data_IF_440893864065
#
_entry.id   IF_440893864065
#
_cell.length_a   1.000
_cell.length_b   1.000
_cell.length_c   1.000
_cell.angle_alpha   90.00
_cell.angle_beta   90.00
_cell.angle_gamma   90.00
#
_symmetry.space_group_name_H-M   'P 1'
#
loop_
_entity.id
_entity.type
_entity.pdbx_description
1 polymer ?
#
# COMPACT_ATOMS: atom_id res chain seq x y z
N UNK A 1 4.34 10.07 -12.50
CA UNK A 1 3.53 9.06 -12.81
C UNK A 1 3.66 7.90 -12.34
N UNK A 2 2.56 6.75 -12.69
CA UNK A 2 2.53 5.75 -11.93
C UNK A 2 3.12 4.35 -13.08
N UNK A 3 4.05 3.25 -12.68
CA UNK A 3 3.81 2.19 -13.68
C UNK A 3 2.57 1.32 -13.70
N UNK A 4 2.05 1.17 -14.21
CA UNK A 4 1.52 0.29 -14.62
C UNK A 4 1.51 -1.04 -15.34
N UNK A 5 1.09 -2.31 -14.29
CA UNK A 5 1.03 -3.71 -15.41
C UNK A 5 -0.44 -3.80 -15.41
N UNK A 6 -1.59 -4.28 -16.27
CA UNK A 6 -2.97 -5.03 -16.29
C UNK A 6 -2.71 -6.45 -17.09
N UNK A 7 -4.17 -6.95 -16.16
CA UNK A 7 -4.57 -8.43 -17.38
C UNK A 7 -6.13 -8.51 -16.82
N UNK A 8 -6.50 -8.88 -17.68
CA UNK A 8 -8.30 -9.26 -17.52
C UNK A 8 -8.51 -10.74 -16.18
N UNK A 9 -7.59 -11.37 -16.11
CA UNK A 9 -7.56 -12.56 -15.60
C UNK A 9 -6.80 -12.37 -14.26
N UNK A 10 -7.88 -13.47 -13.35
CA UNK A 10 -7.16 -12.94 -11.96
C UNK A 10 -6.32 -14.09 -11.17
N UNK A 11 -5.69 -15.73 -12.32
CA UNK A 11 -4.63 -16.37 -12.10
C UNK A 11 -3.41 -15.39 -12.65
N UNK A 12 -3.71 -15.19 -13.68
CA UNK A 12 -2.36 -14.15 -14.30
C UNK A 12 -2.33 -12.94 -13.22
N UNK A 13 -3.30 -12.11 -12.48
CA UNK A 13 -2.79 -11.12 -11.82
C UNK A 13 -2.43 -11.69 -10.52
N UNK A 14 -2.16 -12.76 -10.22
CA UNK A 14 -1.66 -13.48 -9.16
C UNK A 14 -0.10 -13.94 -9.35
N UNK A 15 0.12 -14.10 -10.46
CA UNK A 15 1.33 -14.73 -10.57
C UNK A 15 2.41 -13.47 -11.40
N UNK A 16 1.15 -12.47 -11.63
CA UNK A 16 2.35 -11.26 -12.05
C UNK A 16 2.29 -10.59 -10.85
N UNK A 17 2.04 -10.50 -9.58
CA UNK A 17 2.32 -10.06 -8.03
C UNK A 17 3.17 -10.86 -7.32
N UNK A 18 3.18 -11.47 -7.77
CA UNK A 18 4.17 -12.81 -7.33
C UNK A 18 5.82 -12.66 -8.03
N UNK A 19 5.57 -12.36 -8.87
CA UNK A 19 6.63 -11.81 -10.33
C UNK A 19 7.99 -10.68 -9.92
N UNK A 20 6.67 -9.75 -9.27
CA UNK A 20 6.79 -8.26 -9.21
C UNK A 20 6.10 -7.47 -7.96
N UNK A 21 5.82 -7.22 -6.76
CA UNK A 21 5.38 -7.21 -5.85
C UNK A 21 4.89 -6.04 -5.94
N UNK A 22 3.47 -5.72 -6.68
CA UNK A 22 2.70 -3.98 -6.72
C UNK A 22 2.88 -2.93 -5.39
N UNK A 23 3.26 -1.89 -5.51
CA UNK A 23 2.85 -1.26 -4.56
C UNK A 23 1.35 -0.53 -4.08
N UNK A 24 0.49 -1.56 -5.41
CA UNK A 24 -1.14 -0.93 -5.22
C UNK A 24 -2.06 -1.88 -6.43
N UNK A 25 -2.85 -2.66 -5.78
CA UNK A 25 -3.70 -3.18 -6.75
C UNK A 25 -4.82 -2.80 -6.65
N UNK A 26 -5.58 -2.61 -8.05
CA UNK A 26 -6.99 -2.14 -8.18
C UNK A 26 -7.39 -3.10 -9.06
N UNK A 27 -8.66 -4.12 -7.99
CA UNK A 27 -8.96 -5.33 -8.35
C UNK A 27 -10.69 -4.88 -9.32
N UNK A 28 -10.74 -5.04 -10.03
CA UNK A 28 -11.98 -5.45 -10.34
C UNK A 28 -12.73 -6.71 -9.80
N UNK A 29 -14.03 -6.43 -9.39
CA UNK A 29 -15.29 -7.76 -8.29
C UNK A 29 -15.55 -8.62 -9.89
N UNK A 30 -15.14 -8.19 -11.00
CA UNK A 30 -15.38 -9.27 -12.26
C UNK A 30 -13.78 -9.49 -12.85
N UNK A 31 -13.39 -10.50 -12.95
CA UNK A 31 -12.11 -10.97 -13.38
C UNK A 31 -12.26 -11.92 -14.03
N UNK A 32 -11.61 -11.98 -14.96
CA UNK A 32 -11.79 -13.97 -15.99
C UNK A 32 -10.89 -14.94 -15.07
N UNK A 33 -11.49 -16.25 -14.68
CA UNK A 33 -10.83 -17.18 -14.40
C UNK A 33 -11.24 -17.14 -13.03
N UNK A 34 -10.84 -16.30 -11.54
CA UNK A 34 -11.43 -15.97 -10.65
C UNK A 34 -11.63 -14.70 -10.50
N UNK A 35 -13.07 -14.65 -9.54
CA UNK A 35 -13.33 -13.35 -8.50
C UNK A 35 -12.28 -12.69 -7.87
N UNK A 36 -13.16 -11.22 -8.23
CA UNK A 36 -12.05 -10.06 -7.50
C UNK A 36 -11.51 -10.51 -6.35
N UNK A 37 -12.94 -11.04 -5.40
CA UNK A 37 -12.55 -11.30 -4.23
C UNK A 37 -12.22 -12.39 -3.88
N UNK A 38 -12.08 -13.42 -4.68
CA UNK A 38 -10.78 -14.59 -4.37
C UNK A 38 -9.53 -14.35 -4.98
N UNK A 39 -8.88 -13.28 -5.99
CA UNK A 39 -7.66 -12.91 -5.71
C UNK A 39 -7.60 -12.44 -4.77
N UNK A 40 -8.16 -10.97 -4.30
CA UNK A 40 -7.81 -10.06 -2.64
C UNK A 40 -7.68 -11.38 -1.95
N UNK A 41 -8.14 -12.48 -1.68
CA UNK A 41 -7.71 -13.12 -0.30
C UNK A 41 -6.54 -13.93 -0.93
N UNK A 42 -6.41 -14.29 -1.80
CA UNK A 42 -4.80 -15.47 -1.92
C UNK A 42 -4.24 -14.12 -2.12
N UNK A 43 -4.03 -12.98 -2.49
CA UNK A 43 -3.08 -12.04 -2.14
C UNK A 43 -2.94 -11.86 -0.30
N UNK A 44 -4.01 -11.48 0.11
CA UNK A 44 -3.87 -11.71 1.60
C UNK A 44 -3.44 -12.93 2.05
N UNK A 45 -3.10 -14.18 1.72
CA UNK A 45 -2.94 -15.31 1.95
C UNK A 45 -1.11 -15.22 2.08
N UNK A 46 -1.09 -14.68 0.83
CA UNK A 46 0.54 -15.04 0.68
C UNK A 46 1.46 -13.82 0.54
N UNK A 47 2.40 -14.55 2.17
CA UNK A 47 3.07 -13.60 2.98
C UNK A 47 4.16 -12.20 2.32
N UNK A 48 4.44 -12.58 0.70
CA UNK A 48 4.53 -11.14 0.52
C UNK A 48 3.99 -10.31 -0.22
N UNK A 49 2.37 -10.51 -0.17
CA UNK A 49 1.65 -9.22 -0.92
C UNK A 49 0.59 -9.20 -0.17
N UNK A 50 0.35 -9.60 1.08
CA UNK A 50 -0.38 -9.71 2.44
C UNK A 50 -0.80 -8.30 2.70
N UNK A 51 0.31 -7.31 2.67
CA UNK A 51 0.41 -5.87 3.00
C UNK A 51 0.18 -5.19 1.80
N UNK A 52 0.04 -5.62 0.67
CA UNK A 52 -0.06 -4.71 -0.51
C UNK A 52 -1.23 -4.23 -0.56
N UNK A 53 -1.40 -2.95 -0.49
CA UNK A 53 -2.49 -1.76 -0.46
C UNK A 53 -3.76 -2.56 -1.77
N UNK A 54 -5.11 -3.09 -1.42
CA UNK A 54 -5.96 -3.15 -2.92
C UNK A 54 -7.01 -2.70 -2.66
N UNK A 55 -7.52 -1.94 -3.44
CA UNK A 55 -8.95 -0.94 -4.26
C UNK A 55 -9.68 -2.36 -4.81
N UNK A 56 -10.85 -2.05 -4.40
CA UNK A 56 -11.72 -2.75 -5.24
C UNK A 56 -12.52 -1.93 -6.20
N UNK A 57 -12.68 -2.13 -7.16
CA UNK A 57 -13.68 -1.57 -8.08
C UNK A 57 -14.83 -2.53 -8.53
N UNK A 58 -16.38 -1.98 -7.60
CA UNK A 58 -17.45 -2.58 -7.68
C UNK A 58 -18.38 -1.99 -8.90
N UNK A 59 -19.57 -2.63 -8.89
CA UNK A 59 -20.85 -2.10 -9.27
C UNK A 59 -21.96 -1.39 -8.77
N UNK A 60 -22.27 -0.16 -9.65
CA UNK A 60 -23.18 0.31 -7.95
C UNK A 60 -24.35 -0.61 -7.98
N UNK A 61 -24.76 -0.75 -7.02
CA UNK A 61 -25.90 -1.27 -6.20
C UNK A 61 -25.73 -2.33 -5.21
N UNK A 62 -24.52 -3.18 -5.04
CA UNK A 62 -24.27 -3.97 -4.54
C UNK A 62 -23.73 -4.09 -2.98
N UNK A 63 -24.43 -3.46 -2.66
CA UNK A 63 -24.31 -3.18 -0.62
C UNK A 63 -23.53 -4.07 -0.11
N UNK A 64 -24.24 -5.59 -0.62
CA UNK A 64 -23.97 -6.88 0.43
C UNK A 64 -22.22 -6.83 -0.22
N UNK A 65 -22.08 -6.89 -1.03
CA UNK A 65 -20.44 -7.05 -1.61
C UNK A 65 -19.61 -6.13 -1.44
N UNK A 66 -19.88 -5.04 -0.79
CA UNK A 66 -19.10 -4.03 0.06
C UNK A 66 -18.80 -4.77 1.46
N UNK A 67 -19.85 -4.98 2.28
CA UNK A 67 -19.62 -5.60 3.75
C UNK A 67 -18.58 -7.10 3.18
N UNK A 68 -18.75 -7.92 2.29
CA UNK A 68 -18.19 -9.09 1.86
C UNK A 68 -16.71 -8.63 1.38
N UNK A 69 -17.18 -7.49 0.85
CA UNK A 69 -15.36 -6.75 0.78
C UNK A 69 -14.32 -6.47 1.70
N UNK A 70 -14.72 -6.00 2.66
CA UNK A 70 -14.14 -5.42 3.84
C UNK A 70 -13.78 -6.60 4.16
N UNK A 71 -15.04 -7.62 4.79
CA UNK A 71 -14.32 -8.66 5.44
C UNK A 71 -13.34 -9.68 4.58
N UNK A 72 -12.92 -9.38 3.32
CA UNK A 72 -11.73 -9.69 2.52
C UNK A 72 -10.24 -9.37 2.44
N UNK A 73 -10.44 -8.28 3.33
CA UNK A 73 -9.08 -7.29 3.67
C UNK A 73 -8.66 -6.22 2.58
N UNK A 74 -9.52 -6.06 1.56
CA UNK A 74 -9.41 -4.78 0.75
C UNK A 74 -9.53 -2.92 1.95
N UNK A 75 -9.09 -2.48 1.20
CA UNK A 75 -8.35 -1.35 1.98
C UNK A 75 -9.15 -0.12 1.23
N UNK A 76 -9.64 -0.19 0.27
CA UNK A 76 -11.01 1.12 0.04
C UNK A 76 -12.20 0.29 -1.32
N UNK A 77 -12.86 0.98 -1.65
CA UNK A 77 -13.68 0.50 -2.69
C UNK A 77 -13.76 1.73 -3.84
N UNK A 78 -14.20 1.76 -5.01
CA UNK A 78 -14.63 2.53 -5.99
C UNK A 78 -15.68 1.58 -6.89
N UNK A 79 -17.15 2.81 -6.58
CA UNK A 79 -18.06 2.36 -7.29
C UNK A 79 -18.02 2.34 -8.92
N UNK A 80 -18.35 1.83 -9.96
CA UNK A 80 -18.27 2.68 -11.07
C UNK A 80 -19.78 2.91 -11.36
N UNK A 81 -19.61 4.10 -12.14
CA UNK A 81 -18.76 4.42 -12.87
C UNK A 81 -17.94 5.46 -12.00
N UNK A 82 -16.98 5.63 -12.35
CA UNK A 82 -15.90 6.51 -11.63
C UNK A 82 -15.06 7.77 -12.78
N UNK A 83 -15.11 8.86 -12.39
CA UNK A 83 -14.05 9.75 -12.80
C UNK A 83 -12.31 9.20 -12.67
N UNK A 84 -11.60 9.02 -14.01
CA UNK A 84 -9.79 8.71 -13.53
C UNK A 84 -9.39 9.78 -12.22
N UNK A 85 -10.19 10.79 -12.28
CA UNK A 85 -9.90 12.03 -11.19
C UNK A 85 -9.95 11.24 -9.90
N UNK A 86 -11.27 10.74 -9.63
CA UNK A 86 -11.39 10.01 -8.62
C UNK A 86 -10.61 8.92 -7.95
N UNK A 87 -10.44 7.79 -9.00
CA UNK A 87 -9.73 6.74 -9.05
C UNK A 87 -8.03 7.10 -8.37
N UNK A 88 -7.83 8.39 -9.25
CA UNK A 88 -6.29 8.90 -8.75
C UNK A 88 -6.39 9.62 -7.39
N UNK A 89 -7.34 10.03 -7.03
CA UNK A 89 -6.98 10.81 -5.28
C UNK A 89 -7.35 9.83 -4.14
N UNK A 90 -8.38 8.65 -4.50
CA UNK A 90 -8.58 7.54 -3.70
C UNK A 90 -6.73 6.94 -3.87
N UNK A 91 -6.03 6.21 -4.73
CA UNK A 91 -5.06 5.72 -5.20
C UNK A 91 -3.85 6.26 -4.16
N UNK A 92 -3.65 7.96 -4.63
CA UNK A 92 -3.17 8.51 -3.18
C UNK A 92 -3.54 8.32 -1.93
N UNK A 93 -4.35 8.66 -1.55
CA UNK A 93 -5.04 9.10 -0.37
C UNK A 93 -4.52 7.31 0.25
N UNK A 94 -4.96 6.11 -0.53
CA UNK A 94 -5.01 5.15 0.17
C UNK A 94 -3.00 4.73 0.14
N UNK A 95 -2.05 5.02 -0.46
CA UNK A 95 -1.01 4.92 -0.74
C UNK A 95 -0.35 5.75 0.36
N UNK A 96 -0.94 7.19 0.66
CA UNK A 96 -0.77 8.13 1.58
C UNK A 96 -0.56 7.96 3.15
N UNK A 97 -2.01 6.73 2.84
CA UNK A 97 -1.87 5.93 4.79
C UNK A 97 -1.52 5.15 4.73
N UNK A 98 -1.33 4.10 4.02
CA UNK A 98 -0.34 2.92 4.23
C UNK A 98 0.49 2.56 3.96
N UNK A 99 1.42 3.55 3.17
CA UNK A 99 2.73 3.65 2.54
C UNK A 99 3.33 4.99 2.32
N UNK A 100 3.22 6.02 3.34
CA UNK A 100 3.45 7.32 3.07
C UNK A 100 4.39 7.60 2.04
N UNK A 101 5.69 6.87 1.96
CA UNK A 101 6.65 6.95 1.20
C UNK A 101 6.84 6.55 -0.15
N UNK A 102 5.15 5.56 -0.72
CA UNK A 102 5.17 6.39 -2.52
C UNK A 102 4.03 7.12 -2.71
N UNK A 103 3.81 7.82 -1.84
CA UNK A 103 2.82 9.08 -2.10
C UNK A 103 3.45 10.14 -2.43
N UNK A 104 4.51 10.18 -1.94
CA UNK A 104 5.31 11.17 -2.53
C UNK A 104 5.35 12.59 -1.33
N UNK A 105 5.09 11.87 -0.37
CA UNK A 105 4.92 12.84 0.87
C UNK A 105 5.97 12.79 2.44
N UNK A 106 6.40 13.84 2.34
CA UNK A 106 7.72 14.27 3.44
C UNK A 106 6.94 13.91 4.59
N UNK A 107 7.50 12.80 5.73
CA UNK A 107 7.17 12.43 6.72
C UNK A 107 7.52 13.51 7.67
N UNK A 108 6.41 14.44 8.53
CA UNK A 108 6.92 15.01 9.40
C UNK A 108 6.40 14.55 10.78
N UNK A 109 6.97 14.81 11.90
CA UNK A 109 7.09 14.74 13.13
C UNK A 109 7.90 15.51 13.94
N UNK A 110 7.03 16.53 15.15
CA UNK A 110 7.79 17.66 15.51
C UNK A 110 8.94 18.64 14.95
N UNK A 111 9.96 18.58 14.90
CA UNK A 111 11.42 19.27 14.03
C UNK A 111 11.98 18.36 12.78
N UNK A 112 11.31 17.08 12.83
CA UNK A 112 11.90 16.16 12.08
C UNK A 112 11.14 16.05 10.61
N UNK A 113 11.72 16.15 9.23
CA UNK A 113 11.14 15.85 8.06
C UNK A 113 11.91 14.59 7.27
N UNK A 114 11.50 14.07 6.80
CA UNK A 114 11.60 12.20 6.25
C UNK A 114 11.02 12.39 4.98
N UNK A 115 11.77 12.68 3.65
CA UNK A 115 11.46 12.36 2.48
C UNK A 115 12.24 10.94 2.06
N UNK A 116 11.04 10.36 1.69
CA UNK A 116 11.61 8.67 1.49
C UNK A 116 11.46 8.36 0.16
N UNK A 117 11.57 9.30 -0.88
CA UNK A 117 11.76 9.04 -2.08
C UNK A 117 12.98 10.03 -2.42
N UNK A 118 13.54 11.45 -2.07
CA UNK A 118 14.41 11.49 -1.56
C UNK A 118 15.91 10.85 -1.03
N UNK A 119 15.56 9.94 -0.01
CA UNK A 119 16.40 9.51 1.16
C UNK A 119 17.17 10.75 1.87
N UNK A 120 16.17 11.28 2.22
CA UNK A 120 16.84 12.75 2.60
C UNK A 120 16.00 13.05 4.14
N UNK A 121 16.72 13.02 5.64
CA UNK A 121 15.95 13.73 6.74
C UNK A 121 16.66 15.12 6.99
N UNK A 122 15.70 15.68 7.57
CA UNK A 122 15.79 16.98 8.10
C UNK A 122 15.44 17.29 9.60
N UNK A 123 16.60 17.66 10.20
CA UNK A 123 16.12 18.59 11.68
C UNK A 123 16.10 19.49 11.67
N UNK A 124 14.83 20.54 11.97
CA UNK A 124 14.53 21.68 12.37
C UNK A 124 15.70 22.81 11.06
N UNK A 125 14.77 22.47 10.07
CA UNK A 125 15.42 22.70 8.32
C UNK A 125 17.00 22.34 8.02
N UNK A 126 17.91 21.59 9.04
CA UNK A 126 19.09 21.62 8.98
C UNK A 126 19.09 19.85 8.41
N UNK A 127 20.15 19.37 6.97
CA UNK A 127 20.17 18.30 6.76
C UNK A 127 20.94 17.31 7.44
N UNK A 128 20.03 16.02 8.30
CA UNK A 128 21.22 15.27 8.70
C UNK A 128 21.62 14.25 7.62
N UNK A 129 23.00 14.07 7.88
CA UNK A 129 23.19 12.65 7.42
C UNK A 129 23.45 11.64 8.31
N UNK A 130 22.49 10.37 7.89
CA UNK A 130 22.00 9.19 8.69
C UNK A 130 22.31 8.17 7.64
N UNK A 131 22.79 7.12 8.07
CA UNK A 131 22.88 5.87 7.40
C UNK A 131 21.62 4.75 7.06
N UNK A 132 21.80 3.92 5.74
CA UNK A 132 20.62 3.24 5.36
C UNK A 132 19.53 2.67 6.52
N UNK A 133 20.46 2.08 7.56
CA UNK A 133 19.58 1.27 8.45
C UNK A 133 18.89 2.30 9.57
N UNK A 134 19.19 3.14 9.96
CA UNK A 134 19.25 4.63 10.46
C UNK A 134 17.57 4.92 9.95
N UNK A 135 17.70 5.61 8.80
CA UNK A 135 16.82 5.92 7.97
C UNK A 135 15.44 4.61 7.80
N UNK A 136 16.02 3.70 7.89
CA UNK A 136 14.74 3.16 7.80
C UNK A 136 13.76 2.80 9.44
N UNK A 137 14.74 3.03 10.03
CA UNK A 137 14.28 2.55 11.58
C UNK A 137 13.50 3.95 11.78
N UNK A 138 14.31 5.03 11.78
CA UNK A 138 13.62 6.00 11.46
C UNK A 138 12.00 6.14 10.91
N UNK A 139 12.13 6.14 9.95
CA UNK A 139 10.62 6.12 8.88
C UNK A 139 9.78 5.05 9.16
N UNK A 140 10.15 3.96 9.94
CA UNK A 140 9.42 3.24 10.68
C UNK A 140 8.56 3.38 11.77
N UNK A 141 9.12 4.82 12.46
CA UNK A 141 8.56 5.04 13.73
C UNK A 141 7.86 6.44 13.09
N UNK A 142 8.36 6.79 12.52
CA UNK A 142 7.56 7.95 11.59
C UNK A 142 6.10 7.74 11.31
N UNK A 143 6.15 6.53 10.49
CA UNK A 143 5.07 5.69 9.99
C UNK A 143 3.92 5.25 11.09
N UNK A 144 4.59 5.03 12.36
CA UNK A 144 3.34 5.00 13.76
C UNK A 144 3.71 5.77 14.53
N UNK A 145 3.39 6.76 14.70
CA UNK A 145 3.37 7.32 15.28
C UNK A 145 2.91 7.50 17.38
N UNK A 146 3.47 7.31 18.27
CA UNK A 146 2.80 7.09 19.30
C UNK A 146 2.82 5.57 19.70
N UNK A 147 2.98 4.34 18.90
CA UNK A 147 3.36 2.99 18.95
C UNK A 147 4.68 2.13 19.38
N UNK A 148 4.44 1.61 20.39
CA UNK A 148 5.85 0.94 21.35
C UNK A 148 6.07 -0.47 20.23
N UNK A 149 7.50 -0.67 20.05
CA UNK A 149 7.66 -1.91 19.17
C UNK A 149 8.62 -2.79 20.25
N UNK A 150 8.42 -3.74 19.93
CA UNK A 150 9.51 -4.97 20.89
C UNK A 150 10.42 -5.49 19.78
N UNK A 151 11.93 -5.58 20.23
CA UNK A 151 13.11 -5.71 19.38
C UNK A 151 13.13 -6.74 18.32
N UNK A 152 12.09 -7.95 18.45
CA UNK A 152 11.96 -8.92 17.38
C UNK A 152 10.94 -8.02 16.49
N UNK A 153 9.80 -7.17 16.54
CA UNK A 153 9.23 -6.21 15.69
C UNK A 153 9.66 -5.77 14.73
N UNK A 154 10.85 -5.06 15.92
CA UNK A 154 11.83 -3.84 14.81
C UNK A 154 13.00 -4.74 14.02
N UNK A 155 13.06 -6.06 14.58
CA UNK A 155 14.33 -6.93 13.68
C UNK A 155 13.70 -7.28 12.17
N UNK A 156 12.49 -7.75 12.60
CA UNK A 156 11.71 -8.10 11.51
C UNK A 156 11.11 -6.48 10.19
N UNK A 157 10.44 -6.00 10.78
CA UNK A 157 10.49 -4.74 9.86
C UNK A 157 11.10 -3.78 9.37
N UNK A 158 12.65 -3.81 9.90
CA UNK A 158 13.51 -2.92 9.42
C UNK A 158 14.82 -3.43 8.45
N UNK A 159 14.80 -5.01 9.22
CA UNK A 159 16.36 -5.77 8.54
C UNK A 159 15.31 -7.01 8.09
N UNK A 160 14.35 -7.48 8.30
CA UNK A 160 13.86 -9.48 7.86
C UNK A 160 13.42 -8.77 6.18
N UNK A 161 13.96 -7.85 5.59
CA UNK A 161 13.45 -7.69 3.75
C UNK A 161 14.91 -7.87 3.25
N UNK A 162 15.65 -8.65 3.71
CA UNK A 162 16.78 -9.24 2.31
C UNK A 162 16.89 -10.08 1.63
#
# INVERSE_FOLDING_TARGET
GYAVRHTPDGEQALVLAAERVPDIVLLDWMVESLSGIEVCRRLRRNSRTANVPIIMLTARGEEEDRIRGLETGADDYVTKPFSPRELVARVSAVLRRLRPALAGEVLSYSDIELDAVAHKVKRGGTTLAIGPTEFRLLRHFMEHPGRVFSRGQLLDSVWGQD
#
